data_IF_150039256385
#
_entry.id   IF_150039256385
#
_cell.length_a   1.000
_cell.length_b   1.000
_cell.length_c   1.000
_cell.angle_alpha   90.00
_cell.angle_beta   90.00
_cell.angle_gamma   90.00
#
_symmetry.space_group_name_H-M   'P 1'
#
loop_
_entity.id
_entity.type
_entity.pdbx_description
1 polymer ?
#
# COMPACT_ATOMS: atom_id res chain seq x y z
N UNK A 1 -0.18 0.03 32.75
CA UNK A 1 -0.35 -0.78 31.37
C UNK A 1 -1.31 -0.86 30.52
N UNK A 2 -1.37 -0.94 29.19
CA UNK A 2 -1.80 -0.86 27.85
C UNK A 2 -2.59 -2.30 28.18
N UNK A 3 -3.65 -2.11 28.07
CA UNK A 3 -4.59 -3.25 27.66
C UNK A 3 -5.09 -4.13 26.83
N UNK A 4 -4.25 -3.96 25.40
CA UNK A 4 -3.78 -4.58 24.20
C UNK A 4 -2.75 -4.27 23.32
N UNK A 5 -2.37 -5.34 22.89
CA UNK A 5 -1.05 -5.29 22.55
C UNK A 5 -1.93 -4.85 20.46
N UNK A 6 -0.91 -3.83 20.14
CA UNK A 6 -1.50 -3.80 18.17
C UNK A 6 -0.44 -3.68 17.86
N UNK A 7 -0.39 -4.16 16.50
CA UNK A 7 0.65 -3.68 15.51
C UNK A 7 0.79 -1.86 14.87
N UNK A 8 1.87 -0.79 15.00
CA UNK A 8 1.88 -0.22 14.44
C UNK A 8 2.48 0.27 13.30
N UNK A 9 1.88 0.26 12.02
CA UNK A 9 2.22 0.52 11.01
C UNK A 9 2.73 2.57 10.58
N UNK A 10 4.14 2.62 9.90
CA UNK A 10 4.34 4.08 9.25
C UNK A 10 4.17 4.31 7.95
N UNK A 11 3.19 4.89 7.50
CA UNK A 11 2.90 4.95 6.05
C UNK A 11 4.37 5.83 5.78
N UNK A 12 5.19 6.02 4.71
CA UNK A 12 5.95 6.57 4.18
C UNK A 12 5.86 6.76 2.64
N UNK A 13 6.13 7.42 1.94
CA UNK A 13 6.77 7.53 0.52
C UNK A 13 7.33 8.67 0.10
N UNK A 14 8.14 8.56 -1.18
CA UNK A 14 8.91 9.57 -1.83
C UNK A 14 9.26 8.98 -3.21
N UNK A 15 9.37 10.21 -4.19
CA UNK A 15 9.94 10.16 -5.27
C UNK A 15 11.11 11.34 -5.76
N UNK A 16 11.77 10.84 -6.63
CA UNK A 16 12.86 12.30 -7.44
C UNK A 16 12.66 10.99 -8.90
N UNK A 17 13.20 12.02 -9.89
CA UNK A 17 13.16 11.42 -11.11
C UNK A 17 13.65 9.95 -11.77
N UNK A 18 14.63 9.62 -10.93
CA UNK A 18 15.42 8.36 -10.87
C UNK A 18 14.90 7.25 -9.94
N UNK A 19 14.23 8.04 -9.14
CA UNK A 19 14.02 6.28 -8.05
C UNK A 19 12.49 6.74 -6.98
N UNK A 20 12.06 5.96 -6.79
CA UNK A 20 10.67 6.43 -5.47
C UNK A 20 10.77 5.37 -4.67
N UNK A 21 10.23 5.29 -3.19
CA UNK A 21 9.84 4.20 -2.50
C UNK A 21 8.88 4.39 -1.74
N UNK A 22 8.34 3.80 -1.70
CA UNK A 22 6.40 3.81 -1.02
C UNK A 22 6.57 2.49 -0.10
N UNK A 23 5.52 2.58 1.32
CA UNK A 23 5.10 1.58 2.12
C UNK A 23 4.28 2.48 2.40
N UNK A 24 2.89 1.52 2.48
CA UNK A 24 1.63 1.61 3.11
C UNK A 24 0.91 0.50 3.42
N UNK A 25 -0.41 0.80 4.28
CA UNK A 25 -0.82 -0.73 4.77
C UNK A 25 -2.58 -0.17 4.65
N UNK A 26 -3.30 -1.55 4.28
CA UNK A 26 -4.09 -2.16 4.20
C UNK A 26 -4.93 -3.16 5.19
N UNK A 27 -5.63 -3.06 5.20
CA UNK A 27 -6.54 -4.73 6.35
C UNK A 27 -6.15 -5.85 5.40
N UNK A 28 -6.47 -6.77 5.87
CA UNK A 28 -6.93 -8.35 5.13
C UNK A 28 -7.71 -8.04 3.84
N UNK A 29 -8.36 -6.88 3.87
CA UNK A 29 -9.88 -6.99 3.05
C UNK A 29 -9.78 -5.67 2.38
N UNK A 30 -8.05 -4.89 2.10
CA UNK A 30 -7.59 -4.17 1.16
C UNK A 30 -8.02 -2.90 1.06
N UNK A 31 -9.17 -2.65 2.43
CA UNK A 31 -9.63 -1.14 2.89
C UNK A 31 -8.62 -0.32 3.73
N UNK A 32 -8.64 0.93 3.65
CA UNK A 32 -7.91 2.12 4.06
C UNK A 32 -8.24 1.28 5.84
N UNK A 33 -6.58 1.11 6.26
CA UNK A 33 -6.63 1.59 8.13
C UNK A 33 -7.19 3.13 8.53
N UNK A 34 -7.67 2.87 10.03
CA UNK A 34 -7.51 3.80 10.26
C UNK A 34 -6.46 4.40 10.86
N UNK A 35 -5.82 5.60 10.67
CA UNK A 35 -5.19 6.43 10.81
C UNK A 35 -5.06 7.01 12.54
N UNK A 36 -4.15 6.64 13.66
CA UNK A 36 -3.86 6.87 14.66
C UNK A 36 -3.67 8.48 14.46
N UNK A 37 -2.86 8.96 13.42
CA UNK A 37 -2.42 10.45 12.97
C UNK A 37 -1.71 10.65 12.24
N UNK A 38 -2.25 11.24 11.50
CA UNK A 38 -1.87 11.96 10.38
C UNK A 38 -0.54 12.90 10.60
N UNK A 39 0.23 12.72 9.65
CA UNK A 39 1.14 13.76 10.00
C UNK A 39 1.12 15.01 9.37
N UNK A 40 1.41 15.95 9.33
CA UNK A 40 1.20 17.01 8.52
C UNK A 40 2.29 18.24 8.24
N UNK A 41 3.56 17.17 8.23
CA UNK A 41 4.83 17.51 7.94
C UNK A 41 5.04 17.11 6.68
N UNK A 42 5.05 18.00 5.40
CA UNK A 42 5.59 17.87 4.30
C UNK A 42 7.00 18.33 4.13
N UNK A 43 7.44 17.10 4.19
CA UNK A 43 9.19 17.15 3.99
C UNK A 43 8.84 16.05 2.91
N UNK A 44 9.85 16.72 1.66
CA UNK A 44 9.00 15.78 0.36
C UNK A 44 10.07 14.36 0.61
N UNK A 45 10.53 13.79 1.79
CA UNK A 45 10.43 12.54 2.27
C UNK A 45 10.37 12.20 3.74
N UNK A 46 8.90 11.99 3.86
CA UNK A 46 8.28 12.48 5.10
C UNK A 46 7.12 11.14 5.54
N UNK A 47 7.15 10.95 6.71
CA UNK A 47 6.15 10.08 7.29
C UNK A 47 4.92 10.12 6.65
N UNK A 48 3.94 9.39 5.95
CA UNK A 48 2.70 10.33 5.50
C UNK A 48 1.38 10.26 6.88
N UNK A 49 1.62 9.13 7.56
CA UNK A 49 0.67 8.44 8.22
C UNK A 49 1.10 7.71 9.37
N UNK A 50 0.42 7.15 10.57
CA UNK A 50 0.75 6.43 11.65
C UNK A 50 -0.58 5.55 11.54
N UNK A 51 -0.50 4.22 11.26
CA UNK A 51 -1.55 3.32 11.64
C UNK A 51 -1.48 2.06 12.43
N UNK A 52 -2.63 1.56 13.21
CA UNK A 52 -2.82 0.80 14.33
C UNK A 52 -3.71 -0.28 13.72
N UNK A 53 -3.43 -1.66 13.52
CA UNK A 53 -4.51 -2.37 13.32
C UNK A 53 -3.87 -3.72 14.31
N UNK A 54 -4.97 -4.81 14.49
CA UNK A 54 -4.37 -6.06 15.06
C UNK A 54 -3.84 -6.87 13.39
N UNK A 55 -4.33 -6.87 12.27
CA UNK A 55 -3.68 -7.37 11.55
C UNK A 55 -3.28 -6.22 9.87
N UNK A 56 -2.56 -6.23 9.53
CA UNK A 56 -2.39 -5.27 8.28
C UNK A 56 -1.25 -6.13 7.04
N UNK A 57 -1.54 -5.41 6.04
CA UNK A 57 -1.19 -6.38 4.98
C UNK A 57 -0.46 -4.86 4.62
N UNK A 58 0.71 -5.18 4.70
CA UNK A 58 2.10 -3.93 3.81
C UNK A 58 1.63 -3.94 2.51
N UNK A 59 1.88 -3.28 1.60
CA UNK A 59 2.38 -2.61 0.09
C UNK A 59 3.61 -1.92 0.24
N UNK A 60 5.02 -2.71 -0.09
CA UNK A 60 5.84 -1.99 -0.04
C UNK A 60 6.20 -1.81 -1.30
N UNK A 61 6.49 -0.92 -2.36
CA UNK A 61 7.39 -0.02 -3.57
C UNK A 61 8.49 0.45 -3.76
N UNK A 62 9.25 -0.13 -4.57
CA UNK A 62 10.55 0.51 -5.33
C UNK A 62 10.70 0.42 -6.54
N UNK A 63 10.12 2.04 -7.22
CA UNK A 63 10.61 1.99 -8.86
C UNK A 63 12.04 2.86 -9.03
N UNK A 64 12.96 2.48 -9.86
CA UNK A 64 14.13 2.50 -10.26
C UNK A 64 13.76 3.35 -11.78
N UNK A 65 14.10 4.30 -11.53
CA UNK A 65 13.41 4.41 -13.25
C UNK A 65 12.02 4.30 -13.94
N UNK A 66 12.12 2.77 -14.53
CA UNK A 66 11.08 2.99 -15.13
C UNK A 66 10.29 1.29 -14.55
N UNK A 67 11.67 0.69 -14.00
CA UNK A 67 11.87 -0.66 -13.04
C UNK A 67 11.01 -0.41 -11.65
N UNK A 68 9.99 -1.28 -11.40
CA UNK A 68 9.55 -1.40 -10.33
C UNK A 68 9.51 -3.04 -9.39
N UNK A 69 9.93 -2.58 -8.43
CA UNK A 69 9.75 -3.99 -7.11
C UNK A 69 8.70 -3.76 -6.05
N UNK A 70 7.96 -4.85 -6.11
CA UNK A 70 7.10 -4.96 -5.06
C UNK A 70 6.92 -6.08 -4.52
N UNK A 71 6.38 -5.53 -3.11
CA UNK A 71 6.74 -6.72 -1.98
C UNK A 71 5.40 -6.40 -1.14
N UNK A 72 4.99 -7.32 -0.72
CA UNK A 72 3.11 -7.15 -0.52
C UNK A 72 3.42 -8.80 0.61
N UNK A 73 3.11 -7.84 2.14
CA UNK A 73 3.32 -8.68 3.06
C UNK A 73 2.27 -8.59 4.33
N UNK A 74 1.86 -9.97 4.64
CA UNK A 74 0.57 -10.20 5.63
C UNK A 74 1.30 -9.69 7.02
N UNK A 75 1.35 -8.85 7.97
CA UNK A 75 1.54 -8.81 9.44
C UNK A 75 0.55 -9.50 10.58
N UNK A 76 0.70 -10.02 11.34
CA UNK A 76 -0.28 -10.70 12.59
C UNK A 76 0.48 -10.59 14.01
N UNK A 77 -0.10 -10.65 15.02
CA UNK A 77 0.36 -10.94 16.31
C UNK A 77 0.19 -12.23 16.60
N UNK A 78 0.56 -12.81 16.83
CA UNK A 78 0.57 -14.53 17.52
C UNK A 78 -0.41 -14.29 18.81
N UNK A 79 -1.08 -15.03 18.74
CA UNK A 79 -1.81 -15.45 20.70
C UNK A 79 -1.04 -15.27 21.63
N UNK A 80 -1.58 -14.40 22.47
CA UNK A 80 -0.55 -14.32 23.66
C UNK A 80 -1.03 -15.17 24.68
N UNK A 81 -0.23 -16.06 25.04
CA UNK A 81 0.16 -17.44 25.99
C UNK A 81 0.83 -16.51 27.29
N UNK A 82 0.45 -16.51 28.27
CA UNK A 82 0.22 -16.29 29.68
C UNK A 82 1.47 -14.90 29.46
N UNK A 83 0.36 -14.00 29.34
CA UNK A 83 0.83 -12.31 29.56
C UNK A 83 2.17 -11.65 29.23
N UNK A 84 2.62 -12.74 28.43
CA UNK A 84 3.87 -12.48 27.27
C UNK A 84 3.54 -11.50 26.06
N UNK A 85 4.60 -10.46 25.89
CA UNK A 85 4.40 -9.77 24.36
C UNK A 85 4.33 -10.88 23.65
N UNK A 86 3.18 -10.82 22.83
CA UNK A 86 2.83 -11.55 21.10
C UNK A 86 3.53 -10.93 20.14
N UNK A 87 4.13 -12.49 19.59
CA UNK A 87 5.26 -12.37 18.17
C UNK A 87 4.70 -11.61 17.58
N UNK A 88 5.41 -10.87 16.39
CA UNK A 88 4.91 -10.37 15.55
C UNK A 88 5.49 -11.73 14.08
N UNK A 89 4.50 -11.98 13.60
CA UNK A 89 4.20 -13.21 12.37
C UNK A 89 4.60 -11.94 11.18
N UNK A 90 5.21 -12.73 9.95
CA UNK A 90 5.11 -11.76 8.77
C UNK A 90 5.18 -13.27 8.08
N UNK A 91 4.22 -12.62 6.58
CA UNK A 91 4.26 -13.54 5.11
C UNK A 91 4.06 -12.69 4.43
N UNK A 92 4.66 -13.70 3.23
CA UNK A 92 5.11 -12.54 2.00
C UNK A 92 3.41 -13.21 1.08
N UNK A 93 3.04 -12.62 0.51
CA UNK A 93 1.33 -12.51 -0.07
C UNK A 93 2.32 -12.54 -2.12
N UNK A 94 2.86 -10.93 -2.12
CA UNK A 94 3.75 -11.12 -3.50
C UNK A 94 5.11 -10.51 -3.32
N UNK A 95 5.63 -11.39 -4.31
CA UNK A 95 7.18 -10.46 -4.95
C UNK A 95 7.03 -10.38 -5.94
N UNK A 96 7.24 -9.09 -6.80
CA UNK A 96 7.05 -8.59 -8.14
C UNK A 96 8.41 -8.13 -8.23
N UNK A 97 9.70 -8.42 -9.15
CA UNK A 97 10.72 -8.21 -9.16
C UNK A 97 10.63 -7.36 -11.14
N UNK A 98 11.10 -6.00 -11.02
CA UNK A 98 11.33 -5.42 -12.75
C UNK A 98 10.75 -5.72 -13.21
N UNK A 99 8.99 -5.07 -12.61
CA UNK A 99 8.03 -4.95 -13.03
C UNK A 99 8.38 -3.55 -13.78
N UNK A 100 7.37 -3.38 -15.24
CA UNK A 100 7.07 -2.53 -15.53
C UNK A 100 5.51 -1.81 -15.97
N UNK A 101 6.09 -0.61 -16.18
CA UNK A 101 4.58 0.30 -16.68
C UNK A 101 4.28 -0.08 -18.36
N UNK A 102 3.35 -0.38 -18.88
CA UNK A 102 2.76 -0.48 -20.21
C UNK A 102 2.98 0.83 -20.80
N UNK A 103 3.06 1.81 -20.41
CA UNK A 103 3.01 3.56 -20.74
C UNK A 103 3.90 3.80 -19.85
N UNK A 104 4.63 5.08 -20.81
CA UNK A 104 5.13 6.35 -20.24
C UNK A 104 4.31 7.34 -19.13
N UNK A 105 4.02 7.56 -17.45
CA UNK A 105 3.42 8.37 -17.21
C UNK A 105 3.87 9.71 -17.01
N UNK A 106 4.70 10.34 -18.10
CA UNK A 106 5.52 11.51 -18.46
C UNK A 106 4.17 12.23 -19.44
N UNK A 107 4.40 13.65 -19.33
CA UNK A 107 3.71 14.93 -20.48
C UNK A 107 1.92 14.40 -20.43
N UNK A 108 1.98 14.14 -21.51
CA UNK A 108 0.11 14.01 -21.72
C UNK A 108 -0.44 12.35 -21.18
N UNK A 109 0.43 11.89 -20.86
CA UNK A 109 0.16 10.04 -20.16
C UNK A 109 0.36 10.97 -18.59
N UNK A 110 0.56 12.16 -17.79
CA UNK A 110 0.61 12.01 -16.30
C UNK A 110 -1.18 12.39 -16.02
N UNK A 111 -1.83 11.72 -16.51
CA UNK A 111 -3.49 11.51 -16.40
C UNK A 111 -3.58 10.17 -16.09
N UNK A 112 -3.16 9.89 -16.38
CA UNK A 112 -2.72 8.07 -15.88
C UNK A 112 -2.19 7.77 -14.76
N UNK A 113 -1.06 8.54 -14.18
CA UNK A 113 -0.56 8.80 -12.89
C UNK A 113 -2.16 8.35 -11.43
N UNK A 114 -2.03 7.33 -11.17
CA UNK A 114 -3.12 6.89 -9.75
C UNK A 114 -3.47 6.08 -10.32
N UNK A 115 -3.91 5.27 -12.01
CA UNK A 115 -4.64 4.51 -12.36
C UNK A 115 -3.81 3.21 -13.21
N UNK A 116 -2.29 2.96 -13.33
CA UNK A 116 -2.03 2.02 -13.88
C UNK A 116 -0.78 0.97 -12.90
N UNK A 117 -1.17 0.19 -12.80
CA UNK A 117 -0.05 -1.06 -11.97
C UNK A 117 1.13 -1.25 -12.83
N UNK A 118 2.00 -1.63 -12.38
CA UNK A 118 3.25 -2.03 -13.04
C UNK A 118 2.76 -3.58 -13.58
N UNK A 119 3.08 -4.07 -14.61
CA UNK A 119 2.95 -5.61 -14.85
C UNK A 119 4.30 -6.74 -14.17
N UNK A 120 4.14 -7.63 -14.12
CA UNK A 120 5.15 -8.67 -13.57
C UNK A 120 5.20 -9.78 -14.02
N UNK A 121 6.43 -9.95 -14.85
CA UNK A 121 6.29 -11.63 -15.48
C UNK A 121 7.20 -12.38 -15.02
N UNK A 122 6.50 -13.80 -14.88
CA UNK A 122 7.51 -15.07 -14.27
C UNK A 122 8.76 -15.07 -14.73
N UNK A 123 9.48 -16.08 -14.66
CA UNK A 123 10.60 -16.74 -15.51
C UNK A 123 10.61 -17.05 -16.62
N UNK A 124 9.11 -17.71 -16.91
CA UNK A 124 8.78 -18.20 -17.96
C UNK A 124 8.31 -17.20 -19.02
N UNK A 125 8.35 -15.85 -18.38
CA UNK A 125 7.53 -14.46 -19.51
C UNK A 125 5.77 -14.63 -19.23
N UNK A 126 5.27 -15.19 -18.47
CA UNK A 126 4.34 -15.17 -18.04
C UNK A 126 3.63 -14.04 -17.53
N UNK A 127 2.52 -12.99 -17.40
CA UNK A 127 1.82 -12.45 -16.91
C UNK A 127 1.52 -13.20 -15.45
N UNK A 128 2.53 -12.06 -14.22
CA UNK A 128 2.14 -13.07 -12.83
C UNK A 128 0.56 -12.15 -12.51
N UNK A 129 -0.38 -12.38 -12.08
CA UNK A 129 -1.53 -11.69 -11.64
C UNK A 129 -1.12 -11.19 -10.07
N UNK A 130 -1.31 -9.73 -10.53
CA UNK A 130 -1.31 -9.22 -8.88
C UNK A 130 -2.57 -9.59 -8.02
N UNK A 131 -2.06 -9.83 -6.25
CA UNK A 131 -3.58 -10.56 -6.09
C UNK A 131 -5.07 -9.64 -5.80
N UNK A 132 -5.84 -10.22 -6.49
CA UNK A 132 -6.90 -9.34 -7.26
C UNK A 132 -7.98 -9.26 -5.77
N UNK A 133 -7.68 -8.31 -5.37
CA UNK A 133 -9.48 -8.18 -4.78
C UNK A 133 -9.72 -9.07 -3.36
N UNK A 134 -9.38 -7.97 -2.40
CA UNK A 134 -9.35 -8.30 -0.88
C UNK A 134 -11.22 -8.01 -1.18
N UNK A 135 -12.08 -8.34 -0.46
CA UNK A 135 -13.42 -8.19 -0.85
C UNK A 135 -14.04 -7.09 -0.59
N UNK A 136 -14.83 -6.16 -1.68
CA UNK A 136 -15.24 -4.75 -1.09
C UNK A 136 -16.71 -4.99 -0.65
N UNK A 137 -17.11 -4.49 0.28
CA UNK A 137 -18.29 -4.34 0.55
C UNK A 137 -18.87 -2.92 0.44
N UNK A 138 -19.99 -2.83 -0.19
CA UNK A 138 -21.15 -1.45 -0.69
C UNK A 138 -21.03 -0.96 0.54
N UNK A 139 -20.93 0.42 0.76
CA UNK A 139 -21.64 1.15 1.72
C UNK A 139 -21.61 2.31 1.13
N UNK A 140 -22.70 2.70 0.35
CA UNK A 140 -23.27 4.36 0.47
C UNK A 140 -23.43 4.86 1.93
N UNK A 141 -22.79 5.87 1.48
CA UNK A 141 -23.25 7.48 2.13
C UNK A 141 -23.46 8.81 1.66
N UNK A 142 -24.07 9.33 1.35
CA UNK A 142 -24.70 10.58 1.42
C UNK A 142 -23.74 11.53 2.51
N UNK A 143 -23.18 12.64 2.48
CA UNK A 143 -23.38 13.98 3.09
C UNK A 143 -22.05 14.67 2.82
N UNK A 144 -21.93 15.35 1.62
CA UNK A 144 -21.38 16.86 2.12
C UNK A 144 -19.86 17.02 2.21
N UNK A 145 -19.21 18.24 1.20
CA UNK A 145 -18.14 19.26 1.94
C UNK A 145 -16.79 19.07 0.89
N UNK A 146 -16.62 19.68 -0.30
CA UNK A 146 -15.89 20.19 -0.70
C UNK A 146 -13.69 19.35 0.01
N UNK A 147 -13.79 18.65 -0.96
CA UNK A 147 -12.04 17.89 -1.61
C UNK A 147 -12.42 17.14 -2.63
N UNK A 148 -11.60 17.49 -3.28
CA UNK A 148 -11.43 17.34 -5.04
C UNK A 148 -11.54 15.44 -4.56
N UNK A 149 -12.44 14.54 -4.99
CA UNK A 149 -12.36 13.24 -5.27
C UNK A 149 -10.87 12.38 -6.24
N UNK A 150 -10.53 12.32 -5.12
CA UNK A 150 -9.94 10.55 -4.98
C UNK A 150 -10.89 9.58 -5.25
N UNK A 151 -11.34 8.67 -6.09
CA UNK A 151 -12.52 7.64 -5.70
C UNK A 151 -11.99 6.63 -4.56
N UNK A 152 -12.40 6.29 -3.89
CA UNK A 152 -12.44 5.45 -3.31
C UNK A 152 -12.40 4.00 -4.01
N UNK A 153 -10.45 4.06 -3.54
CA UNK A 153 -9.47 3.07 -4.48
C UNK A 153 -10.14 1.50 -2.77
N UNK A 154 -10.25 0.54 -3.78
CA UNK A 154 -10.61 -0.35 -2.49
C UNK A 154 -9.97 -1.77 -2.59
N UNK A 155 -8.38 -1.83 -3.69
CA UNK A 155 -7.54 -2.77 -3.93
C UNK A 155 -6.50 -2.31 -3.85
N UNK A 156 -5.15 -3.40 -3.71
CA UNK A 156 -3.97 -3.48 -3.55
C UNK A 156 -3.08 -2.73 -5.18
N UNK A 157 -4.41 -2.93 -6.03
CA UNK A 157 -3.53 -2.84 -7.41
C UNK A 157 -4.05 -1.29 -7.70
N UNK A 158 -5.22 -0.66 -7.27
CA UNK A 158 -5.74 0.91 -7.21
C UNK A 158 -4.30 1.52 -6.54
N UNK A 159 -3.94 0.88 -5.11
CA UNK A 159 -3.17 1.70 -4.57
C UNK A 159 -1.76 1.47 -5.12
N UNK A 160 -1.12 0.54 -5.50
CA UNK A 160 0.09 0.53 -6.12
C UNK A 160 0.42 1.66 -7.31
N UNK A 161 -1.09 1.91 -8.03
CA UNK A 161 -0.94 2.59 -8.92
C UNK A 161 -1.11 4.28 -8.43
N UNK A 162 -1.67 4.55 -7.49
CA UNK A 162 -1.28 6.02 -6.71
C UNK A 162 -0.15 6.14 -6.28
N UNK A 163 0.53 4.98 -5.67
CA UNK A 163 2.13 5.26 -4.78
C UNK A 163 2.85 4.70 -5.91
N UNK A 164 2.48 4.79 -7.28
CA UNK A 164 3.69 4.75 -8.45
C UNK A 164 4.47 6.01 -8.58
N UNK A 165 4.16 7.15 -7.88
CA UNK A 165 4.25 8.67 -8.44
C UNK A 165 4.67 9.93 -7.53
#
# INVERSE_FOLDING_TARGET
MAKRHVLRGVESGSAVAELGAYCSFVDEHGNALLWLQRIDSIGVNGVHAVVVASVFVRVQMVRIQRTYDLLITRHSLSATENGKRPRLESSVIFHGRRGSLEMDLWHEEARFRGAVCPVFFSRSGEVIVLPGEFPKRSHTHHGCGVLHKLPSLPSVASWIACAGL
#
